data_IF_511649390854
#
_entry.id   IF_511649390854
#
_cell.length_a   1.000
_cell.length_b   1.000
_cell.length_c   1.000
_cell.angle_alpha   90.00
_cell.angle_beta   90.00
_cell.angle_gamma   90.00
#
_symmetry.space_group_name_H-M   'P 1'
#
loop_
_entity.id
_entity.type
_entity.pdbx_description
1 polymer ?
#
# COMPACT_ATOMS: atom_id res chain seq x y z
N UNK A 1 -36.27 -4.84 -14.24
CA UNK A 1 -35.98 -4.84 -12.57
C UNK A 1 -34.74 -4.03 -13.21
N UNK A 2 -34.74 -2.51 -12.89
CA UNK A 2 -33.67 -1.92 -12.52
C UNK A 2 -32.70 -2.65 -11.93
N UNK A 3 -31.47 -3.20 -11.95
CA UNK A 3 -30.46 -3.62 -10.80
C UNK A 3 -29.95 -2.33 -10.46
N UNK A 4 -30.00 -1.70 -9.29
CA UNK A 4 -29.65 -0.48 -8.50
C UNK A 4 -28.00 -0.95 -8.51
N UNK A 5 -27.65 -0.20 -9.21
CA UNK A 5 -25.98 -0.46 -9.53
C UNK A 5 -25.10 0.25 -8.20
N UNK A 6 -24.45 -0.57 -7.77
CA UNK A 6 -24.03 -0.56 -6.53
C UNK A 6 -22.36 0.64 -6.79
N UNK A 7 -22.90 2.10 -6.88
CA UNK A 7 -22.44 2.94 -7.33
C UNK A 7 -21.34 3.59 -6.42
N UNK A 8 -19.83 3.78 -7.10
CA UNK A 8 -18.63 4.50 -6.25
C UNK A 8 -18.29 5.47 -7.55
N UNK A 9 -18.59 6.82 -6.90
CA UNK A 9 -17.94 7.87 -8.08
C UNK A 9 -17.01 8.82 -7.54
N UNK A 10 -15.69 9.15 -8.26
CA UNK A 10 -14.61 9.53 -7.43
C UNK A 10 -15.03 10.66 -8.45
N UNK A 11 -14.62 11.60 -8.06
CA UNK A 11 -14.04 13.00 -9.18
C UNK A 11 -12.64 12.95 -9.59
N UNK A 12 -12.56 13.92 -10.37
CA UNK A 12 -11.11 13.94 -11.59
C UNK A 12 -9.70 13.61 -10.36
N UNK A 13 -9.54 14.25 -9.53
CA UNK A 13 -8.60 14.91 -8.81
C UNK A 13 -8.01 13.23 -7.85
N UNK A 14 -8.77 12.27 -7.22
CA UNK A 14 -9.19 11.16 -6.28
C UNK A 14 -8.77 10.01 -7.49
N UNK A 15 -9.20 10.35 -8.87
CA UNK A 15 -9.38 9.07 -9.65
C UNK A 15 -7.66 9.78 -10.17
N UNK A 16 -7.41 10.30 -10.26
CA UNK A 16 -5.88 10.75 -10.87
C UNK A 16 -4.58 10.25 -10.08
N UNK A 17 -5.13 10.42 -8.33
CA UNK A 17 -4.02 9.78 -7.95
C UNK A 17 -4.15 8.29 -7.80
N UNK A 18 -5.23 7.56 -7.47
CA UNK A 18 -5.52 6.06 -7.87
C UNK A 18 -4.65 5.75 -8.83
N UNK A 19 -5.40 6.60 -10.19
CA UNK A 19 -4.11 5.83 -11.33
C UNK A 19 -3.02 6.26 -11.46
N UNK A 20 -2.25 6.92 -11.25
CA UNK A 20 -0.99 7.38 -10.75
C UNK A 20 -0.24 6.32 -9.74
N UNK A 21 -0.64 6.07 -8.58
CA UNK A 21 -0.22 5.01 -7.50
C UNK A 21 -0.25 3.50 -8.39
N UNK A 22 -1.42 3.64 -8.35
CA UNK A 22 -1.94 1.58 -8.89
C UNK A 22 -0.99 1.77 -9.86
N UNK A 23 -1.02 2.73 -11.31
CA UNK A 23 0.44 2.73 -12.46
C UNK A 23 1.79 2.10 -11.98
N UNK A 24 2.04 2.91 -10.81
CA UNK A 24 3.36 2.27 -10.70
C UNK A 24 3.52 1.25 -9.85
N UNK A 25 2.20 0.45 -9.07
CA UNK A 25 2.13 -0.64 -8.56
C UNK A 25 2.03 -1.72 -9.30
N UNK A 26 1.51 -1.20 -10.17
CA UNK A 26 1.43 -2.95 -11.56
C UNK A 26 2.76 -2.58 -12.86
N UNK A 27 3.83 -1.54 -12.69
CA UNK A 27 4.88 -1.35 -13.14
C UNK A 27 5.83 -2.02 -11.83
N UNK A 28 5.94 -2.35 -10.77
CA UNK A 28 6.04 -3.17 -9.58
C UNK A 28 6.21 -4.74 -9.71
N UNK A 29 5.14 -5.19 -10.09
CA UNK A 29 4.34 -6.41 -10.08
C UNK A 29 2.87 -6.25 -10.77
N UNK A 30 3.30 -6.69 -11.80
CA UNK A 30 1.61 -6.60 -12.86
C UNK A 30 0.34 -7.56 -12.60
N UNK A 31 1.19 -8.64 -11.65
CA UNK A 31 0.05 -9.74 -10.50
C UNK A 31 -0.28 -9.14 -9.82
N UNK A 32 -0.11 -8.19 -9.54
CA UNK A 32 -0.69 -7.47 -7.96
C UNK A 32 -1.91 -7.89 -7.86
N UNK A 33 -2.50 -8.02 -6.93
CA UNK A 33 -3.89 -8.20 -6.03
C UNK A 33 -4.21 -6.83 -5.56
N UNK A 34 -5.41 -6.36 -5.47
CA UNK A 34 -5.81 -5.19 -4.53
C UNK A 34 -7.14 -5.92 -3.93
N UNK A 35 -7.06 -5.10 -2.21
CA UNK A 35 -8.37 -5.39 -1.74
C UNK A 35 -9.31 -3.88 -2.03
N UNK A 36 -10.17 -3.65 -2.20
CA UNK A 36 -10.87 -2.90 -1.87
C UNK A 36 -11.89 -2.54 -1.10
N UNK A 37 -12.28 -1.76 0.19
CA UNK A 37 -12.89 -1.53 0.42
C UNK A 37 -14.06 -0.13 0.82
N UNK A 38 -14.99 -0.26 0.62
CA UNK A 38 -15.92 0.87 0.36
C UNK A 38 -16.50 1.69 1.58
N UNK A 39 -16.00 2.76 2.10
CA UNK A 39 -16.91 3.13 3.30
C UNK A 39 -17.48 4.41 2.99
N UNK A 40 -18.41 4.98 4.21
CA UNK A 40 -19.53 5.52 3.76
C UNK A 40 -19.23 6.71 3.04
N UNK A 41 -17.58 7.80 2.65
CA UNK A 41 -17.38 8.81 1.78
C UNK A 41 -16.37 8.42 1.52
N UNK A 42 -15.55 7.39 1.30
CA UNK A 42 -14.14 6.72 1.32
C UNK A 42 -14.40 5.68 0.56
N UNK A 43 -12.93 5.80 -0.49
CA UNK A 43 -12.51 4.35 -1.08
C UNK A 43 -11.09 3.87 -0.47
N UNK A 44 -11.05 2.53 -0.21
CA UNK A 44 -9.67 2.33 0.39
C UNK A 44 -9.17 1.19 -0.58
N UNK A 45 -8.27 1.42 -1.08
CA UNK A 45 -7.29 0.43 -1.91
C UNK A 45 -5.92 -0.09 -0.90
N UNK A 46 -5.87 -1.73 -0.95
CA UNK A 46 -5.02 -2.05 0.13
C UNK A 46 -4.12 -2.79 -1.44
N UNK A 47 -3.11 -2.84 -1.25
CA UNK A 47 -2.11 -3.83 -1.99
C UNK A 47 -1.15 -3.96 -1.19
N UNK A 48 -0.32 -5.03 -1.36
CA UNK A 48 1.29 -6.35 -0.86
C UNK A 48 1.74 -6.01 -1.87
N UNK A 49 2.80 -5.32 -1.51
CA UNK A 49 4.27 -5.08 -2.83
C UNK A 49 5.18 -6.39 -2.46
N UNK A 50 6.14 -6.51 -3.47
CA UNK A 50 7.30 -8.16 -2.97
C UNK A 50 8.63 -7.71 -2.40
N UNK A 51 7.97 -6.72 -1.41
CA UNK A 51 9.23 -6.10 -0.20
C UNK A 51 8.42 -6.33 1.28
N UNK A 52 7.54 -7.12 1.03
CA UNK A 52 6.68 -7.25 2.28
C UNK A 52 6.39 -5.85 3.25
N UNK A 53 5.75 -5.35 2.36
CA UNK A 53 5.20 -4.13 2.78
C UNK A 53 3.79 -4.20 2.46
N UNK A 54 2.58 -3.32 2.90
CA UNK A 54 1.46 -2.74 2.18
C UNK A 54 1.04 -1.53 2.13
N UNK A 55 0.72 -1.00 0.83
CA UNK A 55 0.35 0.29 0.65
C UNK A 55 -1.03 0.28 1.15
N UNK A 56 -1.90 1.45 1.37
CA UNK A 56 -2.87 2.07 1.54
C UNK A 56 -2.79 3.14 0.76
N UNK A 57 -4.83 3.12 -0.04
CA UNK A 57 -5.12 4.27 -0.78
C UNK A 57 -6.19 4.70 0.11
N UNK A 58 -6.44 5.90 0.81
CA UNK A 58 -7.83 6.21 0.59
C UNK A 58 -8.37 7.81 0.24
N UNK A 59 -9.15 7.60 -0.69
CA UNK A 59 -9.39 8.95 -1.09
C UNK A 59 -11.30 9.11 -1.05
N UNK A 60 -11.42 10.07 -0.98
CA UNK A 60 -12.67 10.41 -1.04
C UNK A 60 -13.63 10.11 -2.51
N UNK A 61 -14.49 9.52 -1.74
CA UNK A 61 -15.95 9.23 -3.05
C UNK A 61 -17.51 9.28 -2.44
N UNK A 62 -18.18 10.00 -3.57
CA UNK A 62 -19.23 9.33 -3.35
C UNK A 62 -19.92 8.29 -3.94
N UNK A 63 -20.36 7.30 -2.56
CA UNK A 63 -21.27 6.27 -2.38
C UNK A 63 -22.57 6.08 -2.36
N UNK A 64 -22.85 5.34 -3.00
CA UNK A 64 -24.29 4.81 -3.09
C UNK A 64 -24.47 4.14 -1.90
N UNK A 65 -25.85 3.94 -0.69
CA UNK A 65 -25.91 3.31 0.61
C UNK A 65 -25.65 2.10 0.35
N UNK A 66 -26.25 1.59 -0.49
CA UNK A 66 -26.24 0.02 -1.36
C UNK A 66 -24.75 -0.69 -1.41
N UNK A 67 -23.81 0.13 -1.70
CA UNK A 67 -22.45 -0.03 -1.51
C UNK A 67 -21.49 0.13 -0.49
N UNK A 68 -22.35 0.87 0.69
CA UNK A 68 -21.77 0.90 1.66
C UNK A 68 -20.94 -0.42 2.56
N UNK A 69 -19.64 -0.67 2.99
CA UNK A 69 -19.37 -1.93 3.62
C UNK A 69 -18.66 -3.43 2.23
N UNK A 70 -19.18 -2.74 1.15
CA UNK A 70 -18.12 -3.75 0.23
C UNK A 70 -16.62 -3.68 0.34
N UNK A 71 -16.40 -5.04 0.12
CA UNK A 71 -14.97 -5.63 0.35
C UNK A 71 -14.97 -6.47 -0.32
N UNK A 72 -14.09 -6.33 -1.46
CA UNK A 72 -13.59 -7.02 -2.92
C UNK A 72 -12.08 -7.16 -2.92
N UNK A 73 -11.79 -7.85 -2.88
CA UNK A 73 -9.92 -8.53 -3.71
C UNK A 73 -10.40 -8.48 -4.83
N UNK A 74 -9.44 -8.05 -5.78
CA UNK A 74 -9.22 -7.72 -7.65
C UNK A 74 -8.02 -8.18 -7.81
N UNK A 75 -8.09 -7.95 -9.30
CA UNK A 75 -6.74 -7.54 -10.07
C UNK A 75 -6.23 -5.79 -10.16
N UNK A 76 -5.60 -5.80 -9.53
CA UNK A 76 -5.07 -4.52 -9.55
C UNK A 76 -4.82 -3.64 -10.83
N UNK A 77 -4.24 -4.50 -11.69
CA UNK A 77 -4.55 -3.55 -13.05
C UNK A 77 -5.77 -3.87 -13.76
N UNK A 78 -6.06 -4.55 -13.79
CA UNK A 78 -7.75 -4.69 -14.30
C UNK A 78 -8.36 -3.62 -13.60
N UNK A 79 -8.43 -3.23 -11.94
CA UNK A 79 -8.73 -2.31 -11.65
C UNK A 79 -8.50 -0.47 -12.04
N UNK A 80 -6.92 -0.72 -11.85
CA UNK A 80 -6.33 0.73 -12.47
C UNK A 80 -6.56 0.63 -14.03
N UNK A 81 -6.65 -0.18 -14.65
CA UNK A 81 -7.40 0.45 -15.97
C UNK A 81 -8.35 1.00 -16.00
N UNK A 82 -9.68 0.62 -15.48
CA UNK A 82 -10.46 0.66 -15.39
C UNK A 82 -10.62 2.54 -14.72
N UNK A 83 -10.09 2.50 -13.83
CA UNK A 83 -10.06 4.16 -13.40
C UNK A 83 -9.09 4.89 -14.34
N UNK A 84 -7.69 4.53 -14.89
CA UNK A 84 -7.21 5.34 -15.95
C UNK A 84 -7.90 5.51 -17.44
N UNK A 85 -8.50 4.79 -18.07
CA UNK A 85 -9.12 4.96 -18.90
C UNK A 85 -10.13 6.17 -18.61
N UNK A 86 -11.11 5.95 -18.27
CA UNK A 86 -12.65 6.69 -17.58
C UNK A 86 -11.23 8.46 -17.58
N UNK A 87 -10.46 8.37 -16.56
CA UNK A 87 -9.85 9.63 -16.44
C UNK A 87 -8.83 9.91 -17.72
N UNK A 88 -8.66 9.05 -18.37
CA UNK A 88 -8.13 9.38 -20.30
C UNK A 88 -9.32 10.46 -20.75
N UNK A 89 -9.96 9.40 -21.01
CA UNK A 89 -11.80 10.57 -21.20
C UNK A 89 -12.36 11.61 -20.66
N UNK A 90 -11.88 11.84 -19.92
CA UNK A 90 -12.00 13.16 -19.02
C UNK A 90 -13.76 12.85 -18.65
N UNK A 91 -13.85 11.12 -18.04
CA UNK A 91 -15.16 11.31 -17.77
C UNK A 91 -15.21 10.93 -15.90
N UNK A 92 -16.52 11.09 -15.52
CA UNK A 92 -16.26 10.99 -14.02
C UNK A 92 -15.97 9.36 -13.73
N UNK A 93 -14.87 9.00 -13.01
CA UNK A 93 -14.82 7.25 -12.56
C UNK A 93 -15.74 6.93 -11.87
N UNK A 94 -17.00 6.58 -12.52
CA UNK A 94 -17.79 5.47 -11.93
C UNK A 94 -17.69 4.12 -11.73
N UNK A 95 -17.82 3.18 -10.86
CA UNK A 95 -17.50 1.54 -10.95
C UNK A 95 -18.34 0.92 -10.13
N UNK A 96 -18.73 -0.65 -10.15
CA UNK A 96 -20.20 -0.91 -9.39
C UNK A 96 -18.44 -2.12 -9.00
N UNK A 97 -18.55 -2.40 -7.28
CA UNK A 97 -17.88 -3.15 -6.86
C UNK A 97 -18.14 -4.87 -7.33
N UNK A 98 -19.70 -5.24 -7.84
CA UNK A 98 -19.86 -6.60 -8.22
C UNK A 98 -19.58 -6.37 -9.60
N UNK A 99 -19.25 -5.53 -10.43
CA UNK A 99 -18.56 -5.51 -11.47
C UNK A 99 -17.07 -5.91 -11.98
N UNK A 100 -16.30 -5.90 -10.63
CA UNK A 100 -15.33 -6.04 -10.56
C UNK A 100 -14.68 -7.96 -10.62
N UNK A 101 -13.92 -8.29 -11.07
CA UNK A 101 -12.74 -9.79 -10.99
C UNK A 101 -12.92 -10.24 -9.47
N UNK A 102 -14.02 -10.73 -8.71
CA UNK A 102 -13.67 -11.12 -7.69
C UNK A 102 -12.38 -12.73 -7.78
N UNK A 103 -11.26 -12.02 -6.49
CA UNK A 103 -10.04 -12.71 -6.44
C UNK A 103 -10.30 -13.71 -5.00
N UNK A 104 -9.96 -15.00 -4.39
CA UNK A 104 -9.80 -15.20 -3.12
C UNK A 104 -8.31 -14.29 -2.64
N UNK A 105 -8.70 -14.16 -1.60
CA UNK A 105 -7.37 -13.36 -1.02
C UNK A 105 -6.39 -14.08 -0.45
N UNK A 106 -4.86 -14.45 -0.72
CA UNK A 106 -4.33 -15.28 -0.49
C UNK A 106 -3.98 -15.47 0.97
N UNK A 107 -4.02 -16.36 1.35
CA UNK A 107 -3.35 -16.57 2.95
C UNK A 107 -2.48 -17.26 2.85
N UNK A 108 -1.51 -16.56 3.50
CA UNK A 108 -0.43 -17.40 4.01
C UNK A 108 0.36 -16.98 4.50
N UNK A 109 1.75 -17.06 4.97
CA UNK A 109 2.68 -16.30 5.85
C UNK A 109 3.25 -14.90 6.02
N UNK A 110 3.26 -14.25 6.62
CA UNK A 110 3.45 -12.62 6.30
C UNK A 110 2.45 -11.78 6.18
N UNK A 111 2.91 -10.73 5.53
CA UNK A 111 1.59 -9.80 4.89
C UNK A 111 0.77 -10.23 4.07
N UNK A 112 -0.33 -10.76 4.13
CA UNK A 112 -1.69 -10.83 3.01
C UNK A 112 -2.49 -9.42 3.06
N UNK A 113 -3.39 -9.73 2.15
CA UNK A 113 -4.55 -9.06 1.96
C UNK A 113 -6.06 -9.31 3.02
N UNK A 114 -5.37 -10.53 3.48
CA UNK A 114 -6.61 -11.11 4.20
C UNK A 114 -6.35 -10.30 5.64
N UNK A 115 -5.42 -9.99 6.19
CA UNK A 115 -4.91 -9.46 7.18
C UNK A 115 -4.79 -8.57 7.29
N UNK A 116 -5.61 -7.46 7.52
CA UNK A 116 -5.40 -5.67 7.52
C UNK A 116 -5.20 -5.03 8.56
N UNK A 117 -3.97 -4.15 8.11
CA UNK A 117 -3.53 -3.13 9.40
C UNK A 117 -4.79 -2.69 10.43
N UNK A 118 -4.49 -2.50 12.02
CA UNK A 118 -5.92 -2.11 12.56
C UNK A 118 -5.88 -0.63 11.71
N UNK A 119 -7.22 -0.56 12.26
CA UNK A 119 -8.33 0.96 11.91
C UNK A 119 -7.72 2.03 12.88
N UNK A 120 -7.28 1.67 14.02
CA UNK A 120 -7.71 2.64 15.05
C UNK A 120 -6.07 2.17 15.88
N UNK A 121 -6.26 2.56 17.22
CA UNK A 121 -4.88 2.05 18.13
C UNK A 121 -3.85 2.87 18.08
N UNK A 122 -3.20 3.29 17.14
CA UNK A 122 -1.99 3.94 16.89
C UNK A 122 -1.39 4.57 18.14
N UNK A 123 -0.64 4.19 18.28
CA UNK A 123 0.57 4.78 19.54
C UNK A 123 1.63 5.31 19.05
N UNK A 124 2.27 6.31 19.67
CA UNK A 124 3.55 7.00 19.34
C UNK A 124 4.11 7.88 18.02
N UNK A 125 3.16 8.38 17.93
CA UNK A 125 3.23 9.36 16.41
C UNK A 125 4.62 10.09 16.74
N UNK A 126 5.25 10.14 15.79
CA UNK A 126 6.92 10.63 15.32
C UNK A 126 6.12 11.42 14.50
N UNK A 127 6.45 12.71 13.93
CA UNK A 127 6.53 13.76 13.29
C UNK A 127 7.81 13.78 12.22
N UNK A 128 7.09 14.14 11.07
CA UNK A 128 8.59 14.45 10.12
C UNK A 128 8.18 15.02 8.58
N UNK A 129 9.07 15.27 8.03
CA UNK A 129 8.84 16.39 6.41
C UNK A 129 10.08 15.26 5.66
N UNK A 130 9.19 14.77 4.83
CA UNK A 130 10.11 14.11 3.59
C UNK A 130 11.38 14.24 3.12
N UNK A 131 11.86 15.82 3.08
CA UNK A 131 13.02 16.32 2.92
C UNK A 131 13.99 15.94 3.55
N UNK A 132 13.43 15.47 5.21
CA UNK A 132 14.98 15.39 5.58
C UNK A 132 15.22 13.51 6.07
N UNK A 133 13.77 12.98 5.43
CA UNK A 133 13.95 11.37 5.60
C UNK A 133 14.69 11.00 3.83
N UNK A 134 14.46 11.70 3.26
CA UNK A 134 14.77 11.21 1.64
C UNK A 134 16.54 10.79 1.57
N UNK A 135 17.22 11.48 1.89
CA UNK A 135 18.36 11.37 1.82
C UNK A 135 19.04 9.64 2.57
N UNK A 136 18.48 9.46 3.80
CA UNK A 136 18.75 7.69 4.06
C UNK A 136 18.68 7.06 3.06
N UNK A 137 17.08 7.43 2.28
CA UNK A 137 17.03 6.57 1.45
C UNK A 137 17.69 6.14 0.08
N UNK A 138 18.22 7.69 -0.16
CA UNK A 138 18.93 7.67 -1.01
C UNK A 138 20.75 6.89 -1.09
N UNK A 139 21.07 6.97 0.06
CA UNK A 139 22.62 6.15 0.55
C UNK A 139 21.72 4.67 0.65
N UNK A 140 21.19 4.66 0.84
CA UNK A 140 20.83 3.04 0.81
C UNK A 140 20.16 2.25 -0.62
N UNK A 141 19.84 2.76 -0.96
CA UNK A 141 19.68 2.84 -2.74
C UNK A 141 20.96 2.96 -3.19
N UNK A 142 21.84 3.77 -3.02
CA UNK A 142 22.95 3.66 -3.78
C UNK A 142 24.30 2.44 -3.18
N UNK A 143 23.66 2.21 -1.62
CA UNK A 143 24.76 0.90 -0.94
C UNK A 143 24.21 -0.27 -1.93
N UNK A 144 22.59 -0.54 -2.18
CA UNK A 144 22.19 -1.03 -2.84
C UNK A 144 23.07 -1.68 -4.10
N UNK A 145 22.98 -0.62 -4.85
CA UNK A 145 23.37 -0.13 -6.03
C UNK A 145 24.83 -0.70 -6.54
N UNK A 146 25.71 -0.08 -5.32
CA UNK A 146 26.83 -0.85 -5.36
C UNK A 146 27.20 -2.03 -5.19
N UNK A 147 26.56 -2.60 -4.38
CA UNK A 147 27.23 -3.97 -3.01
C UNK A 147 26.34 -5.42 -4.49
N UNK A 148 25.33 -4.78 -4.93
CA UNK A 148 24.87 -5.92 -6.17
C UNK A 148 25.15 -5.63 -7.80
N UNK A 149 26.05 -4.54 -7.66
CA UNK A 149 26.47 -4.63 -9.02
C UNK A 149 27.47 -5.70 -9.86
N UNK A 150 26.83 -5.89 -10.74
CA UNK A 150 27.47 -7.33 -11.40
C UNK A 150 27.05 -8.85 -10.51
N UNK A 151 26.42 -8.38 -9.59
CA UNK A 151 26.09 -10.51 -9.15
C UNK A 151 24.44 -10.86 -9.71
N UNK A 152 24.25 -11.66 -9.99
CA UNK A 152 23.30 -12.51 -10.40
C UNK A 152 22.42 -12.20 -8.92
N UNK A 153 20.76 -12.14 -9.23
CA UNK A 153 19.59 -11.84 -8.56
C UNK A 153 19.73 -12.97 -6.93
N UNK A 154 19.84 -14.17 -7.13
CA UNK A 154 19.58 -14.79 -6.52
C UNK A 154 20.79 -14.64 -5.02
N UNK A 155 21.77 -14.21 -5.48
CA UNK A 155 23.03 -13.20 -4.49
C UNK A 155 22.73 -12.23 -4.25
N UNK A 156 22.28 -10.99 -4.89
CA UNK A 156 21.27 -10.04 -4.37
C UNK A 156 20.47 -10.00 -3.31
N UNK A 157 19.83 -10.82 -3.16
CA UNK A 157 18.62 -11.43 -2.46
C UNK A 157 18.83 -10.85 -0.99
N UNK A 158 20.18 -11.98 -0.47
CA UNK A 158 20.26 -11.39 1.06
C UNK A 158 20.88 -9.52 1.08
N UNK A 159 21.40 -9.71 0.25
CA UNK A 159 22.06 -7.67 0.03
C UNK A 159 20.70 -6.98 0.28
N UNK A 160 19.51 -7.73 -0.08
CA UNK A 160 18.38 -6.78 -0.25
C UNK A 160 17.75 -7.08 1.09
N UNK A 161 17.57 -8.10 1.35
CA UNK A 161 16.96 -7.64 2.72
C UNK A 161 17.77 -7.27 3.85
N UNK A 162 19.08 -7.53 3.73
CA UNK A 162 19.85 -6.70 4.89
C UNK A 162 19.72 -5.19 4.55
N UNK A 163 19.47 -4.52 3.83
CA UNK A 163 19.28 -3.29 3.54
C UNK A 163 18.45 -2.81 3.99
N UNK A 164 17.04 -3.34 3.38
CA UNK A 164 16.14 -2.79 3.41
C UNK A 164 15.13 -3.28 4.73
N UNK A 165 15.41 -4.59 5.32
CA UNK A 165 15.24 -4.49 7.05
C UNK A 165 15.70 -3.80 7.82
N UNK A 166 16.48 -2.67 7.30
CA UNK A 166 17.82 -1.92 8.35
C UNK A 166 16.36 -0.46 9.09
N UNK A 167 16.43 -0.69 10.42
CA UNK A 167 15.69 0.18 11.16
C UNK A 167 16.45 1.99 10.91
N UNK A 168 15.35 2.25 10.14
CA UNK A 168 15.35 3.56 9.59
C UNK A 168 15.05 4.84 10.02
N UNK A 169 14.32 6.15 9.72
CA UNK A 169 13.69 7.16 10.70
C UNK A 169 12.18 6.73 11.55
N UNK A 170 12.64 7.01 12.45
CA UNK A 170 11.34 6.50 13.39
C UNK A 170 11.14 5.19 13.86
N UNK A 171 12.43 4.66 13.84
CA UNK A 171 12.47 3.01 13.68
C UNK A 171 11.32 2.32 12.79
N UNK A 172 10.91 2.65 11.85
CA UNK A 172 10.29 2.28 10.36
C UNK A 172 11.77 1.58 9.60
N UNK A 173 11.26 0.00 8.84
CA UNK A 173 12.06 -0.38 8.36
C UNK A 173 12.61 0.34 6.95
N UNK A 174 13.63 0.49 6.23
CA UNK A 174 13.93 0.73 5.52
C UNK A 174 13.35 0.89 4.33
N UNK A 175 12.86 -0.72 3.83
CA UNK A 175 11.39 -0.97 2.88
C UNK A 175 10.48 -0.17 3.16
N UNK A 176 9.84 0.20 3.86
CA UNK A 176 9.02 1.40 4.33
C UNK A 176 8.97 2.85 3.75
N UNK A 177 9.93 2.82 3.77
CA UNK A 177 10.55 4.46 3.27
C UNK A 177 11.00 4.61 1.81
N UNK A 178 11.62 3.29 1.23
CA UNK A 178 11.76 3.11 -0.29
C UNK A 178 10.81 2.89 -0.95
N UNK A 179 9.43 1.95 -0.01
CA UNK A 179 8.10 2.14 -1.00
C UNK A 179 7.81 3.22 -1.16
N UNK A 180 7.59 4.03 -0.05
CA UNK A 180 6.75 5.47 -0.18
C UNK A 180 7.64 6.14 -1.18
N UNK A 181 8.50 6.33 -1.05
CA UNK A 181 9.25 6.88 -2.59
C UNK A 181 9.07 6.36 -3.70
N UNK A 182 9.20 5.14 -4.07
CA UNK A 182 9.02 4.69 -5.17
C UNK A 182 7.70 4.91 -5.69
N UNK A 183 6.99 5.21 -4.91
CA UNK A 183 5.08 5.51 -5.11
C UNK A 183 4.79 6.64 -5.20
N UNK A 184 6.02 7.27 -4.81
CA UNK A 184 5.82 8.91 -5.22
C UNK A 184 4.88 9.35 -3.89
N UNK A 185 4.84 8.65 -3.04
CA UNK A 185 3.61 8.91 -1.51
C UNK A 185 4.56 10.20 -0.83
N UNK A 186 5.98 9.62 -0.31
CA UNK A 186 7.23 10.74 -0.37
C UNK A 186 7.84 11.15 -2.01
N UNK A 187 8.13 12.70 -1.46
CA UNK A 187 8.93 13.45 -2.87
C UNK A 187 9.95 13.81 -2.67
N UNK A 188 10.66 14.42 -2.71
CA UNK A 188 11.87 15.45 -2.43
C UNK A 188 11.02 16.91 -2.45
N UNK A 189 10.07 17.54 -2.15
CA UNK A 189 9.33 18.86 -1.69
C UNK A 189 8.69 18.08 -0.31
N UNK A 190 9.24 19.08 0.61
CA UNK A 190 8.79 18.63 2.17
C UNK A 190 6.88 18.83 2.64
N UNK A 191 6.99 17.54 2.50
CA UNK A 191 5.54 16.87 2.60
C UNK A 191 5.68 16.74 4.41
N UNK A 192 4.55 16.48 4.84
CA UNK A 192 4.39 16.50 6.06
C UNK A 192 4.41 14.72 6.63
N UNK A 193 4.99 14.04 7.81
CA UNK A 193 4.87 12.58 7.51
C UNK A 193 4.81 11.96 8.98
N UNK A 194 4.31 10.86 9.23
CA UNK A 194 3.96 10.43 10.49
C UNK A 194 4.25 8.86 10.41
N UNK A 195 5.00 8.75 11.37
CA UNK A 195 5.29 7.13 11.92
C UNK A 195 4.45 6.83 12.97
N UNK A 196 3.58 5.49 13.31
CA UNK A 196 3.30 5.45 14.36
C UNK A 196 3.52 3.63 14.20
N UNK A 197 2.91 3.35 15.42
CA UNK A 197 3.27 2.11 16.04
C UNK A 197 1.41 1.43 16.37
N UNK A 198 1.05 0.00 16.29
CA UNK A 198 -0.04 -0.51 16.84
C UNK A 198 0.23 -2.63 16.88
N UNK A 199 0.75 -2.83 17.71
CA UNK A 199 1.23 -4.11 18.05
C UNK A 199 2.41 -4.70 17.31
N UNK A 200 2.35 -5.56 16.83
CA UNK A 200 3.23 -6.06 15.54
C UNK A 200 3.71 -4.86 14.13
N UNK A 201 2.59 -3.97 14.40
CA UNK A 201 2.53 -3.11 12.79
C UNK A 201 3.22 -1.59 12.86
N UNK A 202 3.62 -1.43 11.80
CA UNK A 202 4.03 -0.26 11.78
C UNK A 202 3.77 0.90 10.77
N UNK A 203 3.49 2.32 10.95
CA UNK A 203 2.89 2.40 9.87
C UNK A 203 3.55 3.96 9.46
N UNK A 204 3.71 4.15 8.25
CA UNK A 204 3.95 5.42 7.51
C UNK A 204 3.05 5.97 6.86
N UNK A 205 2.44 7.09 7.28
CA UNK A 205 1.27 8.05 6.60
C UNK A 205 2.15 9.49 6.11
N UNK A 206 0.97 9.16 5.03
CA UNK A 206 1.72 10.76 3.70
C UNK A 206 0.48 11.21 3.88
N UNK A 207 0.13 12.84 3.27
CA UNK A 207 -0.96 12.86 2.75
C UNK A 207 -1.48 12.22 1.23
N UNK A 208 -0.96 11.45 0.54
CA UNK A 208 -0.93 11.05 -0.94
C UNK A 208 -1.55 8.99 -0.34
N UNK A 209 -0.99 8.97 0.82
CA UNK A 209 -1.08 7.29 1.30
C UNK A 209 -0.52 6.80 2.53
N UNK A 210 -0.58 5.69 2.93
CA UNK A 210 -0.11 4.76 4.07
C UNK A 210 0.88 3.82 3.33
N UNK A 211 1.66 3.34 4.12
CA UNK A 211 2.50 2.24 3.87
C UNK A 211 2.92 1.44 5.46
N UNK A 212 2.87 0.46 5.46
CA UNK A 212 2.84 -0.64 6.37
C UNK A 212 3.76 -1.80 6.17
N UNK A 213 4.56 -2.03 7.13
CA UNK A 213 4.98 -3.58 7.79
C UNK A 213 4.94 -4.27 8.99
N UNK A 214 4.10 -5.41 8.63
CA UNK A 214 4.40 -6.11 10.21
C UNK A 214 5.50 -6.98 10.31
N UNK A 215 5.60 -7.19 11.57
CA UNK A 215 6.53 -7.65 12.41
C UNK A 215 5.92 -8.67 13.02
N UNK A 216 6.06 -10.00 12.18
CA UNK A 216 5.61 -11.58 13.25
C UNK A 216 6.48 -11.19 14.67
N UNK A 217 5.77 -11.68 15.65
CA UNK A 217 5.90 -11.57 16.92
C UNK A 217 7.25 -12.80 17.22
N UNK A 218 8.04 -13.00 17.98
CA UNK A 218 9.00 -14.02 18.36
C UNK A 218 8.34 -15.57 18.18
N UNK A 219 7.22 -15.26 19.13
CA UNK A 219 6.18 -16.38 19.03
C UNK A 219 5.50 -17.09 18.02
N UNK A 220 5.70 -16.18 17.09
CA UNK A 220 4.80 -16.80 15.45
C UNK A 220 6.52 -17.21 14.86
N UNK A 221 7.59 -16.94 14.86
CA UNK A 221 8.61 -17.32 14.36
C UNK A 221 9.39 -18.36 14.86
N UNK A 222 9.06 -18.84 16.06
CA UNK A 222 9.09 -20.16 16.59
C UNK A 222 7.88 -21.12 16.68
N UNK A 223 6.95 -20.60 16.34
CA UNK A 223 5.53 -22.51 15.92
C UNK A 223 4.97 -22.23 17.03
N UNK A 224 5.22 -21.39 18.24
CA UNK A 224 4.46 -21.52 19.70
C UNK A 224 3.28 -21.33 19.35
N UNK A 225 2.52 -21.85 20.09
CA UNK A 225 1.08 -21.67 20.25
C UNK A 225 0.72 -21.90 21.10
N UNK A 226 -0.02 -20.53 21.64
CA UNK A 226 0.11 -20.71 23.23
C UNK A 226 -1.66 -20.79 23.18
N UNK A 227 -1.43 -22.70 23.76
CA UNK A 227 -2.41 -22.87 24.58
C UNK A 227 -3.17 -22.44 25.77
N UNK A 228 -4.39 -21.33 25.14
CA UNK A 228 -5.24 -21.15 26.33
C UNK A 228 -6.24 -22.28 27.50
#
# INVERSE_FOLDING_TARGET
METTAHAILLNEREARVLSLVGTRLTEWDSGMTARVIVGDSALAVYAVLPMDVMVALAVPAQVDEDAVGDDVTTSLATFVRGVSDAVAENQPVRFDTASLPQLTASVGQGLTLASLPPADGWQMPIHGVSSDITPQIREAIEEFRERTKGMPEDQAAPVAEEIWSRAAWAGLPMRVLHAARRLRLMTDEPLRVTAATCGPWKRLSTPRGQVFSYTAGIEARLGLRVVS
#
